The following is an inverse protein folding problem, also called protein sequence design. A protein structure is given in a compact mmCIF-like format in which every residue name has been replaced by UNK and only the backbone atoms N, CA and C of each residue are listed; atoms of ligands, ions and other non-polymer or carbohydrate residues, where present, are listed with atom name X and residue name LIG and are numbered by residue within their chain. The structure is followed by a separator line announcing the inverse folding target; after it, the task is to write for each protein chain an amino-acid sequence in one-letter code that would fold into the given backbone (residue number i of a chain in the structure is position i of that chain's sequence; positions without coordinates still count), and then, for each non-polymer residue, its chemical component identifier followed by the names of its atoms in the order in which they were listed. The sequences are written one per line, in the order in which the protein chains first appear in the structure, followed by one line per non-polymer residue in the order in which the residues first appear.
data_IF_751929790801
#
_entry.id   IF_751929790801
#
_cell.length_a   1.000
_cell.length_b   1.000
_cell.length_c   1.000
_cell.angle_alpha   90.00
_cell.angle_beta   90.00
_cell.angle_gamma   90.00
#
_symmetry.space_group_name_H-M   'P 1'
#
loop_
_entity.id
_entity.type
_entity.pdbx_description
1 polymer ?
#
# COMPACT_ATOMS: atom_id res chain seq x y z
N UNK A 1 5.82 8.11 6.22
CA UNK A 1 7.01 7.53 7.16
C UNK A 1 6.73 8.17 8.26
N UNK A 2 7.36 9.23 8.34
CA UNK A 2 7.54 10.28 9.72
C UNK A 2 6.18 10.24 10.60
N UNK A 3 5.53 10.67 10.26
CA UNK A 3 3.79 10.76 10.48
C UNK A 3 3.43 9.54 11.00
N UNK A 4 4.03 8.86 10.51
CA UNK A 4 3.52 6.96 10.91
C UNK A 4 4.23 6.74 12.30
N UNK A 5 5.35 7.25 12.11
CA UNK A 5 5.79 6.47 13.36
C UNK A 5 5.75 7.79 14.80
N UNK A 6 5.22 9.21 14.55
CA UNK A 6 5.08 10.33 15.02
C UNK A 6 3.91 9.55 15.67
N UNK A 7 2.58 9.32 14.92
CA UNK A 7 1.35 9.07 15.50
C UNK A 7 1.23 7.59 16.59
N UNK A 8 2.31 6.59 15.93
CA UNK A 8 2.64 5.21 16.61
C UNK A 8 3.59 5.11 17.88
N UNK A 9 4.12 6.50 17.93
CA UNK A 9 4.68 6.85 19.62
C UNK A 9 3.61 7.44 20.22
N UNK A 10 2.82 8.66 19.84
CA UNK A 10 1.79 9.96 20.55
C UNK A 10 0.70 9.23 20.86
N UNK A 11 0.36 8.11 19.88
CA UNK A 11 -0.84 7.82 19.94
C UNK A 11 -1.90 7.02 21.50
N UNK A 12 -0.78 5.96 21.54
CA UNK A 12 -0.60 5.51 22.74
C UNK A 12 -1.24 6.98 24.54
N UNK A 13 -0.11 7.72 24.11
CA UNK A 13 -0.01 8.38 25.27
C UNK A 13 -1.31 9.38 24.93
N UNK A 14 -1.80 9.68 23.90
CA UNK A 14 -3.33 10.79 23.92
C UNK A 14 -4.36 10.19 23.81
N UNK A 15 -4.87 8.82 24.56
CA UNK A 15 -4.88 7.91 25.01
C UNK A 15 -5.07 7.29 26.35
N UNK A 16 -4.06 7.87 26.93
CA UNK A 16 -3.65 7.64 28.27
C UNK A 16 -3.08 6.23 28.26
N UNK A 17 -2.61 5.71 27.56
CA UNK A 17 -2.18 4.60 27.50
C UNK A 17 -0.64 4.31 27.62
N UNK A 18 0.22 3.25 27.96
CA UNK A 18 1.73 3.05 27.79
C UNK A 18 1.59 2.33 26.68
N UNK A 19 3.41 2.66 26.42
CA UNK A 19 3.66 2.11 25.58
C UNK A 19 3.91 2.41 24.05
N UNK A 20 3.72 1.97 23.04
CA UNK A 20 3.91 2.56 21.55
C UNK A 20 2.87 1.45 20.30
N UNK A 21 2.77 1.96 19.32
CA UNK A 21 2.39 0.82 18.39
C UNK A 21 3.63 0.37 17.12
N UNK A 22 2.80 -0.74 16.76
CA UNK A 22 3.94 -1.32 15.55
C UNK A 22 3.26 -0.59 14.20
N UNK A 23 4.44 0.07 13.58
CA UNK A 23 4.02 0.39 12.16
C UNK A 23 3.68 -0.85 11.14
N UNK A 24 2.84 -0.88 10.62
CA UNK A 24 2.36 -1.89 9.56
C UNK A 24 2.86 -1.58 8.19
N UNK A 25 3.95 -1.78 7.41
CA UNK A 25 4.01 -1.80 5.89
C UNK A 25 2.71 -2.30 4.97
N UNK A 26 3.00 -2.03 3.83
CA UNK A 26 2.28 -2.59 2.77
C UNK A 26 2.36 -2.60 1.62
N UNK A 27 3.83 -2.32 1.45
CA UNK A 27 4.44 -3.32 0.13
C UNK A 27 3.98 -4.70 -0.53
N UNK A 28 3.85 -5.17 -1.09
CA UNK A 28 4.11 -6.61 -2.26
C UNK A 28 4.50 -7.05 -2.27
N UNK A 29 5.39 -8.37 -2.71
CA UNK A 29 6.19 -8.68 -3.17
C UNK A 29 7.52 -8.58 -4.70
N UNK A 30 6.17 -7.87 -5.28
CA UNK A 30 6.42 -7.82 -6.54
C UNK A 30 6.96 -6.72 -6.64
N UNK A 31 6.49 -5.49 -5.79
CA UNK A 31 7.09 -3.99 -5.75
C UNK A 31 8.82 -4.21 -4.84
N UNK A 32 8.68 -4.94 -3.94
CA UNK A 32 9.82 -5.75 -3.01
C UNK A 32 10.80 -6.00 -4.41
N UNK A 33 10.55 -7.00 -5.23
CA UNK A 33 11.85 -7.74 -5.71
C UNK A 33 11.65 -6.38 -7.08
N UNK A 34 11.48 -5.83 -7.50
CA UNK A 34 11.78 -4.58 -8.33
C UNK A 34 12.06 -3.46 -7.90
N UNK A 35 11.92 -3.65 -6.72
CA UNK A 35 12.83 -2.07 -6.07
C UNK A 35 11.67 -0.72 -6.60
N UNK A 36 10.78 -1.41 -6.65
CA UNK A 36 9.30 -0.12 -6.84
C UNK A 36 8.80 0.63 -5.75
N UNK A 37 9.54 1.19 -4.94
CA UNK A 37 9.24 1.99 -3.78
C UNK A 37 10.95 3.01 -3.67
N UNK A 38 9.96 3.84 -2.69
CA UNK A 38 11.08 5.16 -2.23
C UNK A 38 11.57 4.94 -1.05
N UNK A 39 12.73 4.49 -0.97
CA UNK A 39 13.56 4.15 0.48
C UNK A 39 13.42 4.86 1.14
N UNK A 40 13.35 4.24 2.52
CA UNK A 40 12.70 4.61 3.18
C UNK A 40 11.10 5.53 3.07
N UNK A 41 10.09 5.40 2.41
CA UNK A 41 8.73 6.06 2.75
C UNK A 41 8.20 4.65 3.50
N UNK A 42 6.66 4.84 3.32
CA UNK A 42 6.14 3.66 4.19
C UNK A 42 6.33 2.63 3.95
N UNK A 43 7.39 1.68 3.33
CA UNK A 43 7.98 -0.03 2.75
C UNK A 43 8.43 -0.06 4.26
N UNK A 44 9.21 0.72 5.09
CA UNK A 44 10.26 0.52 5.71
C UNK A 44 9.65 1.13 7.50
N UNK A 45 8.89 0.32 7.28
CA UNK A 45 7.62 -0.15 8.73
C UNK A 45 7.98 -1.06 9.41
N UNK A 46 8.10 -1.37 10.68
CA UNK A 46 8.25 -2.00 12.00
C UNK A 46 8.21 -3.54 10.85
N UNK A 47 6.44 -4.01 10.54
CA UNK A 47 6.23 -5.36 10.24
C UNK A 47 5.50 -5.06 8.94
N UNK A 48 5.56 -6.27 8.00
CA UNK A 48 5.18 -6.05 6.79
C UNK A 48 4.18 -7.46 6.61
N UNK A 49 3.01 -7.65 6.89
CA UNK A 49 2.60 -9.15 6.77
C UNK A 49 1.94 -9.58 5.64
N UNK A 50 2.19 -8.26 4.85
CA UNK A 50 1.93 -8.68 3.17
C UNK A 50 3.00 -8.38 1.99
N UNK A 51 4.40 -8.15 3.00
CA UNK A 51 5.48 -8.31 1.94
C UNK A 51 6.15 -8.98 1.24
N UNK A 52 5.31 -10.84 1.66
CA UNK A 52 5.74 -11.67 0.80
C UNK A 52 4.69 -12.71 -0.15
N UNK A 53 3.66 -11.72 -0.30
CA UNK A 53 2.06 -11.71 -1.42
C UNK A 53 1.92 -11.24 -2.66
N UNK A 54 1.97 -11.90 -3.90
CA UNK A 54 2.04 -11.05 -4.90
C UNK A 54 0.52 -10.29 -4.87
N UNK A 55 1.11 -8.99 -6.05
CA UNK A 55 -0.34 -7.70 -6.03
C UNK A 55 -1.32 -8.29 -6.64
N UNK A 56 -1.24 -9.69 -7.72
CA UNK A 56 -2.45 -10.51 -7.88
C UNK A 56 -3.27 -10.89 -6.98
N UNK A 57 -2.69 -12.03 -6.24
CA UNK A 57 -3.02 -12.81 -5.10
C UNK A 57 -3.95 -11.11 -4.12
N UNK A 58 -3.15 -10.13 -3.69
CA UNK A 58 -4.21 -9.13 -2.98
C UNK A 58 -5.12 -8.60 -3.51
N UNK A 59 -5.31 -9.05 -5.31
CA UNK A 59 -6.44 -8.30 -5.82
C UNK A 59 -7.37 -9.07 -5.80
N UNK A 60 -6.81 -10.68 -5.82
CA UNK A 60 -8.23 -11.85 -5.63
C UNK A 60 -8.68 -12.04 -4.40
N UNK A 61 -7.42 -12.04 -3.53
CA UNK A 61 -8.15 -11.58 -2.04
C UNK A 61 -9.38 -10.41 -1.54
N UNK A 62 -9.15 -9.18 -2.28
CA UNK A 62 -9.79 -8.52 -1.60
C UNK A 62 -11.19 -8.22 -2.20
N UNK A 63 -11.03 -9.26 -3.79
CA UNK A 63 -12.82 -9.44 -4.22
C UNK A 63 -13.36 -10.72 -3.56
N UNK A 64 -12.80 -11.52 -3.07
CA UNK A 64 -13.05 -12.96 -2.64
C UNK A 64 -13.57 -11.73 -0.50
N UNK A 65 -13.08 -11.36 0.04
CA UNK A 65 -13.11 -10.13 1.29
C UNK A 65 -14.42 -9.80 1.22
N UNK A 66 -14.59 -9.12 -0.18
CA UNK A 66 -15.63 -8.08 -0.14
C UNK A 66 -17.06 -8.91 -0.05
N UNK A 67 -16.97 -10.44 -0.82
CA UNK A 67 -17.99 -11.11 -1.03
C UNK A 67 -18.29 -11.90 0.63
N UNK A 68 -17.14 -12.04 1.02
CA UNK A 68 -17.14 -13.36 2.30
C UNK A 68 -17.03 -12.98 3.58
N UNK A 69 -16.29 -11.75 3.20
CA UNK A 69 -16.25 -11.08 4.85
C UNK A 69 -17.34 -9.78 5.28
N UNK A 70 -18.05 -9.98 3.43
CA UNK A 70 -18.86 -9.01 3.76
C UNK A 70 -18.41 -7.21 3.85
N UNK A 71 -17.06 -7.22 3.45
CA UNK A 71 -16.62 -5.72 2.92
C UNK A 71 -16.74 -4.96 2.18
N UNK A 72 -17.85 -4.71 1.45
CA UNK A 72 -18.19 -3.90 -0.07
C UNK A 72 -17.55 -3.03 -0.41
N UNK A 73 -16.78 -2.09 0.49
CA UNK A 73 -16.22 -1.32 0.16
C UNK A 73 -14.69 -1.64 -0.63
N UNK A 74 -14.40 -3.17 -0.60
CA UNK A 74 -13.10 -3.34 -0.71
C UNK A 74 -13.37 -3.54 -2.83
N UNK A 75 -14.59 -3.72 -3.12
CA UNK A 75 -14.66 -4.30 -4.83
C UNK A 75 -14.43 -2.63 -5.54
N UNK A 76 -14.96 -1.26 -4.51
CA UNK A 76 -14.53 -0.05 -4.91
C UNK A 76 -13.11 -0.08 -5.06
N UNK A 77 -12.34 -0.34 -3.68
CA UNK A 77 -10.80 -0.30 -3.77
C UNK A 77 -9.69 -0.89 -4.90
N UNK A 78 -10.68 -2.15 -5.21
CA UNK A 78 -10.00 -2.75 -6.32
C UNK A 78 -9.90 -2.84 -7.57
N UNK A 79 -11.48 -1.81 -7.71
CA UNK A 79 -11.54 -1.44 -9.09
C UNK A 79 -10.95 0.27 -9.55
N UNK A 80 -10.66 0.52 -8.40
CA UNK A 80 -10.10 2.16 -8.80
C UNK A 80 -8.91 1.93 -9.48
N UNK A 81 -8.17 2.78 -10.36
CA UNK A 81 -7.03 2.78 -11.01
C UNK A 81 -6.11 3.00 -10.20
N UNK A 82 -5.00 1.95 -10.69
CA UNK A 82 -3.72 2.41 -9.47
C UNK A 82 -2.94 3.48 -10.01
N UNK A 83 -3.02 4.48 -8.84
CA UNK A 83 -1.63 5.66 -8.95
C UNK A 83 -1.85 6.23 -7.92
N UNK A 84 -0.16 6.67 -7.68
CA UNK A 84 0.30 7.17 -6.42
C UNK A 84 -0.16 8.78 -6.37
N UNK A 85 -0.89 9.39 -7.09
CA UNK A 85 -1.10 10.66 -6.61
C UNK A 85 -0.24 11.55 -6.49
N UNK A 86 1.27 11.46 -6.30
CA UNK A 86 2.16 12.28 -5.97
C UNK A 86 2.47 13.81 -6.77
N UNK A 87 2.14 13.66 -7.89
CA UNK A 87 2.21 14.93 -9.30
C UNK A 87 0.61 15.39 -9.12
N UNK A 88 0.69 16.99 -9.61
CA UNK A 88 -0.51 17.33 -10.15
C UNK A 88 -0.66 16.80 -11.66
N UNK A 89 -2.18 16.47 -11.71
CA UNK A 89 -3.13 16.33 -12.43
C UNK A 89 -2.30 17.05 -13.64
N UNK A 90 -1.76 16.65 -15.09
CA UNK A 90 -1.85 17.79 -16.00
C UNK A 90 -2.52 17.31 -17.23
N UNK A 91 -2.74 18.11 -18.10
CA UNK A 91 -3.45 17.36 -19.73
C UNK A 91 -2.67 16.34 -20.31
N UNK A 92 -1.80 15.49 -20.18
CA UNK A 92 -1.10 14.63 -20.22
C UNK A 92 -0.42 13.95 -18.96
N UNK A 93 -1.00 13.67 -18.67
CA UNK A 93 -1.02 12.90 -17.24
C UNK A 93 -1.21 11.18 -17.03
N UNK A 94 -0.13 10.41 -17.09
CA UNK A 94 -0.23 8.95 -17.16
C UNK A 94 0.60 8.50 -16.64
N UNK A 95 0.03 8.45 -14.95
CA UNK A 95 0.86 7.90 -13.90
C UNK A 95 -0.07 6.34 -13.81
N UNK A 96 -0.06 5.73 -14.89
CA UNK A 96 -0.33 4.00 -14.46
C UNK A 96 0.88 3.44 -13.79
N UNK A 97 1.26 2.54 -12.85
CA UNK A 97 1.90 1.82 -12.28
C UNK A 97 2.56 0.60 -13.79
N UNK A 98 1.65 0.55 -14.83
CA UNK A 98 2.13 -0.21 -15.79
C UNK A 98 3.28 0.00 -17.01
N UNK A 99 3.50 1.37 -17.30
CA UNK A 99 4.05 1.76 -18.46
C UNK A 99 5.75 1.31 -18.54
N UNK A 100 6.57 0.63 -17.08
CA UNK A 100 7.30 0.50 -16.89
C UNK A 100 7.71 -1.43 -17.23
N UNK A 101 6.33 -2.02 -17.30
CA UNK A 101 6.02 -3.35 -17.53
C UNK A 101 5.89 -3.77 -18.68
N UNK A 102 4.94 -2.41 -19.63
CA UNK A 102 4.74 -2.65 -21.22
C UNK A 102 5.85 -2.51 -22.03
N UNK A 103 6.93 -1.94 -21.39
CA UNK A 103 7.79 -1.98 -22.55
C UNK A 103 9.25 -3.43 -22.66
N UNK A 104 8.80 -4.21 -21.24
CA UNK A 104 9.64 -5.51 -21.15
C UNK A 104 9.02 -6.81 -21.16
N UNK A 105 9.17 -7.28 -21.90
CA UNK A 105 8.57 -8.62 -22.16
C UNK A 105 7.09 -8.88 -22.22
N UNK A 106 6.54 -9.64 -23.45
CA UNK A 106 5.57 -9.70 -24.27
C UNK A 106 5.19 -8.80 -25.15
#
# INVERSE_FOLDING_TARGET
MVLAFMMASLMPWVHNKSGFYLVLGSSNVDEGLRGYLTKYDCSSADVNPIGSVSKQDLRAFLRWAAIHLKYSSLAEVEAAPPTAELEPIRANYNQVYVKLISNLYI
#
